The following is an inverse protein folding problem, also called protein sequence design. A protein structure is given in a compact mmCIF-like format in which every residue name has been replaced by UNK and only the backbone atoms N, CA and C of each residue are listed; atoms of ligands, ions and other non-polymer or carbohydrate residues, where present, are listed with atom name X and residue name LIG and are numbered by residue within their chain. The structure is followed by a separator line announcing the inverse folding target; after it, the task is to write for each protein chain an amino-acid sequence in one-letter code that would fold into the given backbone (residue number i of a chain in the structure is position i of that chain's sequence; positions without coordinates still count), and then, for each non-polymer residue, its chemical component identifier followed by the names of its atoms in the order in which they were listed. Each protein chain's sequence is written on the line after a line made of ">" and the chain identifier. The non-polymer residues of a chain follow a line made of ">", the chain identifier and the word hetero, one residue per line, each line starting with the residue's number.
data_IF_748012395796
#
_entry.id   IF_748012395796
#
_cell.length_a   1.000
_cell.length_b   1.000
_cell.length_c   1.000
_cell.angle_alpha   90.00
_cell.angle_beta   90.00
_cell.angle_gamma   90.00
#
_symmetry.space_group_name_H-M   'P 1'
#
loop_
_entity.id
_entity.type
_entity.pdbx_description
1 polymer ?
#
# COMPACT_ATOMS: atom_id res chain seq x y z
N UNK A 1 -8.82 -32.17 -26.56
CA UNK A 1 -8.29 -31.12 -25.53
C UNK A 1 -9.15 -29.75 -25.38
N UNK A 2 -10.60 -30.00 -26.18
CA UNK A 2 -11.86 -28.98 -25.67
C UNK A 2 -12.39 -29.32 -24.43
N UNK A 3 -12.38 -29.99 -23.26
CA UNK A 3 -12.66 -30.38 -22.23
C UNK A 3 -11.73 -29.56 -21.46
N UNK A 4 -10.26 -29.56 -21.29
CA UNK A 4 -9.42 -28.93 -20.18
C UNK A 4 -9.59 -27.21 -20.09
N UNK A 5 -9.83 -27.03 -21.44
CA UNK A 5 -10.04 -25.13 -21.41
C UNK A 5 -11.65 -24.62 -20.79
N UNK A 6 -12.34 -25.72 -20.59
CA UNK A 6 -13.81 -25.36 -19.82
C UNK A 6 -13.95 -25.12 -18.41
N UNK A 7 -12.67 -25.62 -17.84
CA UNK A 7 -12.74 -25.81 -16.11
C UNK A 7 -11.26 -24.95 -15.83
N UNK A 8 -11.11 -24.24 -16.89
CA UNK A 8 -9.86 -23.05 -16.71
C UNK A 8 -10.59 -21.66 -16.47
N UNK A 9 -11.74 -21.59 -17.37
CA UNK A 9 -12.47 -20.59 -17.24
C UNK A 9 -13.42 -20.69 -16.34
N UNK A 10 -14.18 -21.72 -15.94
CA UNK A 10 -14.89 -21.68 -14.94
C UNK A 10 -13.96 -21.62 -13.34
N UNK A 11 -12.73 -22.02 -13.02
CA UNK A 11 -12.13 -21.39 -12.26
C UNK A 11 -11.74 -20.00 -11.92
N UNK A 12 -11.41 -19.36 -13.45
CA UNK A 12 -11.04 -17.84 -13.54
C UNK A 12 -12.62 -16.98 -12.98
N UNK A 13 -13.78 -17.50 -13.69
CA UNK A 13 -15.15 -16.54 -13.25
C UNK A 13 -15.34 -16.93 -11.75
N UNK A 14 -15.22 -18.13 -11.01
CA UNK A 14 -15.29 -18.68 -9.96
C UNK A 14 -14.32 -17.29 -8.60
N UNK A 15 -12.99 -16.87 -9.12
CA UNK A 15 -11.88 -16.83 -8.97
C UNK A 15 -12.18 -14.79 -8.65
N UNK A 16 -12.75 -14.76 -10.09
CA UNK A 16 -13.51 -12.92 -10.24
C UNK A 16 -14.28 -12.45 -9.61
N UNK A 17 -15.15 -13.67 -9.36
CA UNK A 17 -16.55 -13.31 -8.01
C UNK A 17 -16.16 -13.23 -6.94
N UNK A 18 -15.52 -13.83 -6.17
CA UNK A 18 -14.77 -13.51 -4.83
C UNK A 18 -14.36 -12.41 -5.08
N UNK A 19 -13.66 -12.03 -5.78
CA UNK A 19 -12.23 -10.64 -5.21
C UNK A 19 -13.76 -9.32 -5.61
N UNK A 20 -14.95 -9.69 -6.41
CA UNK A 20 -15.61 -8.32 -6.95
C UNK A 20 -16.54 -9.23 -5.44
N UNK A 21 -16.86 -9.99 -4.86
CA UNK A 21 -17.72 -9.96 -3.13
C UNK A 21 -16.69 -9.26 -2.10
N UNK A 22 -15.07 -9.41 -2.26
CA UNK A 22 -14.62 -9.00 -1.05
C UNK A 22 -14.53 -7.34 -1.02
N UNK A 23 -14.54 -6.96 -2.36
CA UNK A 23 -14.85 -4.97 -2.39
C UNK A 23 -16.20 -4.48 -2.40
N UNK A 24 -17.27 -5.88 -2.15
CA UNK A 24 -18.41 -5.33 -2.14
C UNK A 24 -18.75 -5.49 -0.93
N UNK A 25 -17.82 -6.05 -0.05
CA UNK A 25 -18.31 -6.42 1.70
C UNK A 25 -17.59 -5.06 2.11
N UNK A 26 -16.34 -4.69 1.82
CA UNK A 26 -15.77 -3.49 2.46
C UNK A 26 -16.78 -2.13 1.84
N UNK A 27 -17.83 -1.87 0.59
CA UNK A 27 -18.19 -0.70 0.43
C UNK A 27 -18.98 -0.47 1.30
N UNK A 28 -19.57 -1.84 1.57
CA UNK A 28 -21.16 -1.59 2.52
C UNK A 28 -21.55 -1.68 3.98
N UNK A 29 -19.70 -1.17 4.75
CA UNK A 29 -19.87 -1.84 6.10
C UNK A 29 -19.93 0.01 6.27
N UNK A 30 -20.53 0.56 7.57
CA UNK A 30 -20.73 1.38 8.14
C UNK A 30 -19.88 2.22 8.43
N UNK A 31 -19.55 3.10 7.71
CA UNK A 31 -17.71 4.32 8.41
C UNK A 31 -18.03 4.90 9.51
N UNK A 32 -19.09 4.80 9.70
CA UNK A 32 -19.27 5.71 11.14
C UNK A 32 -20.67 5.23 12.19
N UNK A 33 -19.76 5.14 13.36
CA UNK A 33 -21.20 5.03 14.62
C UNK A 33 -22.41 5.32 14.40
N UNK A 34 -23.63 5.28 14.32
CA UNK A 34 -24.82 6.29 13.84
C UNK A 34 -25.11 6.73 15.40
N UNK A 35 -24.77 8.01 15.29
CA UNK A 35 -24.89 9.02 16.68
C UNK A 35 -24.20 9.61 17.26
N UNK A 36 -22.76 8.47 16.84
CA UNK A 36 -21.70 8.95 18.28
C UNK A 36 -20.64 9.58 17.02
N UNK A 37 -19.86 10.77 18.44
CA UNK A 37 -19.02 11.66 18.09
C UNK A 37 -17.68 11.51 19.12
N UNK A 38 -16.07 11.98 18.38
CA UNK A 38 -15.06 12.19 19.17
C UNK A 38 -15.10 13.56 19.62
N UNK A 39 -14.79 14.02 20.95
CA UNK A 39 -14.08 15.56 20.57
C UNK A 39 -13.35 15.05 21.64
N UNK A 40 -12.59 16.80 21.22
CA UNK A 40 -11.21 17.23 21.44
C UNK A 40 -11.16 18.24 21.96
N UNK A 41 -11.52 18.68 23.08
CA UNK A 41 -11.83 19.82 24.16
C UNK A 41 -10.03 20.45 24.52
N UNK A 42 -10.15 22.09 24.48
CA UNK A 42 -8.51 22.35 24.97
C UNK A 42 -7.97 22.15 25.70
N UNK A 43 -6.17 22.47 25.70
CA UNK A 43 -5.89 22.26 27.13
C UNK A 43 -6.07 22.98 28.12
N UNK A 44 -6.16 22.42 29.68
CA UNK A 44 -6.33 23.62 30.63
C UNK A 44 -7.81 23.75 30.82
N UNK A 45 -8.95 23.13 29.84
CA UNK A 45 -10.30 23.18 30.60
C UNK A 45 -10.48 22.53 31.29
N UNK A 46 -11.56 22.32 32.56
CA UNK A 46 -12.07 21.94 33.47
C UNK A 46 -12.84 20.62 32.62
N UNK A 47 -12.90 19.21 32.93
CA UNK A 47 -13.38 18.55 32.18
C UNK A 47 -14.95 18.27 32.39
N UNK A 48 -15.56 18.77 33.70
CA UNK A 48 -16.28 18.57 34.27
C UNK A 48 -17.30 19.76 33.92
N UNK A 49 -16.77 20.87 33.46
CA UNK A 49 -17.40 21.81 32.57
C UNK A 49 -17.64 21.93 31.28
N UNK A 50 -16.57 21.14 30.42
CA UNK A 50 -17.12 20.99 29.40
C UNK A 50 -17.88 19.13 28.90
N UNK A 51 -18.27 18.53 29.42
CA UNK A 51 -19.12 17.75 30.07
C UNK A 51 -20.54 18.36 29.98
N UNK A 52 -20.49 19.16 31.41
CA UNK A 52 -21.67 19.81 31.50
C UNK A 52 -22.13 20.66 29.81
N UNK A 53 -21.35 21.34 29.37
CA UNK A 53 -21.86 22.36 28.14
C UNK A 53 -21.98 21.33 27.00
N UNK A 54 -21.56 20.02 27.04
CA UNK A 54 -21.77 18.75 26.18
C UNK A 54 -22.92 18.39 26.23
N UNK A 55 -23.53 18.27 27.87
CA UNK A 55 -24.60 17.57 28.07
C UNK A 55 -25.90 18.99 27.52
N UNK A 56 -25.86 19.70 27.67
CA UNK A 56 -26.77 20.99 27.63
C UNK A 56 -26.87 21.10 25.93
N UNK A 57 -25.91 20.69 25.03
CA UNK A 57 -25.95 20.66 23.31
C UNK A 57 -26.41 19.27 22.89
N UNK A 58 -26.76 18.81 23.86
CA UNK A 58 -27.42 16.99 23.75
C UNK A 58 -26.49 16.11 23.55
N UNK A 59 -25.36 16.48 24.16
CA UNK A 59 -24.36 14.96 23.98
C UNK A 59 -24.38 14.56 25.49
N UNK A 60 -24.36 13.29 25.29
CA UNK A 60 -24.25 11.96 26.20
C UNK A 60 -23.15 11.41 26.63
N UNK A 61 -22.16 11.65 27.47
CA UNK A 61 -20.60 11.45 27.75
C UNK A 61 -21.09 9.76 27.74
N UNK A 62 -20.34 8.63 26.88
CA UNK A 62 -19.69 7.29 26.70
C UNK A 62 -18.67 7.45 27.70
N UNK A 63 -17.31 7.66 27.48
CA UNK A 63 -16.34 7.32 27.54
C UNK A 63 -15.28 8.89 27.89
N UNK A 64 -14.48 8.77 28.37
CA UNK A 64 -13.21 9.99 28.07
C UNK A 64 -12.32 9.70 28.45
N UNK A 65 -10.65 10.41 27.78
CA UNK A 65 -9.60 9.75 28.13
C UNK A 65 -8.65 11.47 28.46
N UNK A 66 -9.06 11.92 30.07
CA UNK A 66 -8.33 12.85 30.24
C UNK A 66 -7.44 13.59 30.07
N UNK A 67 -6.35 12.41 29.80
CA UNK A 67 -5.12 13.00 29.94
C UNK A 67 -4.63 13.10 28.36
N UNK A 68 -5.24 12.64 27.56
CA UNK A 68 -5.72 13.50 25.65
C UNK A 68 -6.38 14.56 25.97
N UNK A 69 -7.05 14.78 26.53
CA UNK A 69 -8.01 15.75 26.02
C UNK A 69 -9.43 15.75 25.52
N UNK A 70 -9.93 13.72 25.94
CA UNK A 70 -10.47 13.46 24.69
C UNK A 70 -12.15 13.02 24.58
N UNK A 71 -13.25 13.54 24.79
CA UNK A 71 -14.32 12.29 25.62
C UNK A 71 -14.98 12.08 23.93
N UNK A 72 -15.54 10.68 24.02
CA UNK A 72 -16.73 10.01 23.41
C UNK A 72 -18.27 10.24 23.67
N UNK A 73 -18.70 10.45 22.83
CA UNK A 73 -20.05 10.95 23.22
C UNK A 73 -21.35 10.81 22.48
N UNK A 74 -22.30 10.13 22.66
CA UNK A 74 -23.47 10.25 21.82
C UNK A 74 -24.38 11.19 22.03
N UNK A 75 -25.30 11.41 20.55
CA UNK A 75 -26.16 12.79 20.37
C UNK A 75 -27.65 11.69 21.07
N UNK A 76 -28.00 12.66 21.95
CA UNK A 76 -29.27 12.65 22.69
C UNK A 76 -30.74 12.10 21.15
N UNK A 77 -31.31 11.22 21.69
CA UNK A 77 -32.50 11.18 21.16
C UNK A 77 -33.33 12.13 20.67
N UNK A 78 -33.36 12.40 19.47
CA UNK A 78 -34.43 13.31 18.61
C UNK A 78 -33.76 14.67 17.92
N UNK A 79 -32.29 14.02 18.17
CA UNK A 79 -31.18 15.50 17.80
C UNK A 79 -30.49 15.29 16.36
N UNK A 80 -30.25 15.89 15.82
CA UNK A 80 -29.62 15.61 14.72
C UNK A 80 -27.91 16.09 14.68
N UNK A 81 -27.22 15.12 14.27
CA UNK A 81 -25.93 14.90 14.70
C UNK A 81 -25.24 15.77 13.74
N UNK A 82 -25.20 16.26 12.89
CA UNK A 82 -24.78 17.41 12.33
C UNK A 82 -24.93 19.12 12.60
N UNK A 83 -26.28 18.98 13.33
CA UNK A 83 -26.61 20.00 14.40
C UNK A 83 -25.42 20.48 15.30
N UNK A 84 -25.76 18.93 16.11
CA UNK A 84 -24.43 19.21 17.73
C UNK A 84 -23.20 19.34 17.48
N UNK A 85 -23.05 18.52 15.99
CA UNK A 85 -21.50 18.41 16.14
C UNK A 85 -21.08 20.38 15.62
N UNK A 86 -21.80 20.82 14.74
CA UNK A 86 -21.62 22.61 14.55
C UNK A 86 -21.74 23.10 15.72
N UNK A 87 -22.46 23.21 16.34
CA UNK A 87 -23.09 23.27 18.25
C UNK A 87 -21.48 23.23 19.01
N UNK A 88 -20.69 22.39 18.98
CA UNK A 88 -19.66 21.43 19.36
C UNK A 88 -18.27 22.46 18.57
N UNK A 89 -18.55 22.60 17.33
CA UNK A 89 -17.93 23.01 16.40
C UNK A 89 -17.52 24.79 16.73
N UNK A 90 -18.54 25.08 17.51
CA UNK A 90 -18.70 26.65 17.50
C UNK A 90 -18.16 26.56 19.07
N UNK A 91 -18.44 26.14 20.05
CA UNK A 91 -18.07 26.25 21.27
C UNK A 91 -16.64 26.89 21.70
N UNK A 92 -16.37 27.74 22.59
CA UNK A 92 -14.86 28.01 23.23
C UNK A 92 -13.69 27.34 23.71
N UNK A 93 -14.61 26.32 24.11
CA UNK A 93 -13.45 25.15 24.63
C UNK A 93 -13.18 23.67 24.29
N UNK A 94 -14.46 23.74 23.12
CA UNK A 94 -14.00 22.11 21.85
C UNK A 94 -12.77 23.01 20.80
N UNK A 95 -11.93 21.78 20.92
CA UNK A 95 -10.52 21.52 19.88
C UNK A 95 -11.39 21.35 18.47
N UNK A 96 -11.72 20.47 18.11
CA UNK A 96 -12.62 19.84 17.19
C UNK A 96 -13.30 19.23 17.45
N UNK A 97 -14.66 18.43 16.66
CA UNK A 97 -15.70 17.00 16.86
C UNK A 97 -15.32 16.33 15.34
N UNK A 98 -15.69 15.16 16.02
CA UNK A 98 -16.11 14.65 14.47
C UNK A 98 -16.74 13.36 14.83
N UNK A 99 -17.52 12.68 13.48
CA UNK A 99 -18.39 11.10 14.03
C UNK A 99 -17.05 10.23 14.39
N UNK A 100 -17.55 9.03 15.17
CA UNK A 100 -17.10 8.36 15.54
C UNK A 100 -16.69 6.89 14.34
N UNK A 101 -15.64 7.14 13.55
CA UNK A 101 -15.15 6.18 12.70
C UNK A 101 -15.11 4.49 12.73
N UNK A 102 -15.84 4.08 12.28
CA UNK A 102 -15.81 2.60 12.32
C UNK A 102 -14.17 2.27 11.47
N UNK A 103 -13.13 1.84 11.95
CA UNK A 103 -11.69 1.19 11.33
C UNK A 103 -12.27 -0.26 10.97
N UNK A 104 -12.16 -0.64 9.89
CA UNK A 104 -11.95 -2.09 9.32
C UNK A 104 -10.21 -2.59 9.38
N UNK A 105 -9.99 -3.78 9.64
CA UNK A 105 -8.36 -4.29 9.40
C UNK A 105 -8.79 -4.82 7.74
N UNK A 106 -8.14 -4.61 6.99
CA UNK A 106 -8.27 -4.95 5.97
C UNK A 106 -8.15 -6.77 6.18
N UNK A 107 -9.14 -7.44 5.97
CA UNK A 107 -9.37 -8.60 5.62
C UNK A 107 -8.25 -9.49 4.01
N UNK A 108 -7.82 -8.71 3.57
CA UNK A 108 -7.28 -9.25 2.12
C UNK A 108 -6.78 -10.32 2.78
N UNK A 109 -6.66 -11.75 2.18
CA UNK A 109 -5.84 -12.52 2.59
C UNK A 109 -3.99 -12.28 2.12
N UNK A 110 -3.24 -12.82 2.35
CA UNK A 110 -1.97 -12.28 1.68
C UNK A 110 -1.84 -12.56 0.56
N UNK A 111 -1.19 -11.66 -0.11
CA UNK A 111 -0.74 -12.17 -1.58
C UNK A 111 0.59 -13.10 -1.65
N UNK A 112 0.21 -14.08 -1.95
CA UNK A 112 1.08 -15.42 -2.56
C UNK A 112 1.40 -15.26 -4.11
N UNK A 113 3.04 -15.31 -4.32
CA UNK A 113 3.50 -15.56 -5.73
C UNK A 113 3.09 -16.72 -6.06
N UNK A 114 2.92 -17.47 -7.26
CA UNK A 114 2.78 -18.47 -7.94
C UNK A 114 4.22 -19.30 -8.32
N UNK A 115 5.19 -19.07 -7.57
CA UNK A 115 6.69 -20.05 -7.79
C UNK A 115 6.77 -20.67 -6.81
N UNK A 116 6.85 -22.21 -7.45
CA UNK A 116 6.58 -23.11 -6.29
C UNK A 116 7.74 -22.85 -5.44
N UNK A 117 8.71 -22.78 -5.87
CA UNK A 117 9.97 -22.62 -4.35
C UNK A 117 9.53 -21.81 -3.29
N UNK A 118 9.06 -20.67 -3.64
CA UNK A 118 8.72 -19.65 -2.60
C UNK A 118 8.24 -19.95 -0.70
N UNK A 119 8.06 -21.53 -0.86
CA UNK A 119 7.87 -21.91 0.44
C UNK A 119 9.50 -21.91 0.89
N UNK A 120 10.64 -21.68 0.14
CA UNK A 120 11.77 -22.01 0.88
C UNK A 120 12.70 -20.49 0.96
N UNK A 121 11.86 -19.05 0.29
CA UNK A 121 12.03 -18.04 0.87
C UNK A 121 12.12 -17.24 2.43
N UNK A 122 12.44 -18.35 3.12
CA UNK A 122 12.45 -17.74 4.66
C UNK A 122 13.19 -15.93 4.93
N UNK A 123 13.57 -15.74 4.32
CA UNK A 123 13.54 -14.36 4.24
C UNK A 123 12.28 -13.25 4.29
N UNK A 124 11.36 -13.94 2.95
CA UNK A 124 9.90 -13.53 2.73
C UNK A 124 8.90 -13.86 3.32
N UNK A 125 8.57 -15.12 3.79
CA UNK A 125 7.66 -15.81 4.91
C UNK A 125 7.94 -16.66 5.19
N UNK A 126 7.54 -16.91 6.40
CA UNK A 126 7.70 -18.06 7.68
C UNK A 126 6.83 -18.14 8.47
N UNK A 127 6.63 -19.48 9.07
CA UNK A 127 5.22 -19.43 9.80
C UNK A 127 5.30 -19.13 11.38
N UNK A 128 6.80 -18.99 11.78
CA UNK A 128 7.18 -18.41 13.26
C UNK A 128 7.70 -16.46 13.41
N UNK A 129 6.97 -16.03 12.10
CA UNK A 129 7.13 -14.26 11.57
C UNK A 129 7.74 -13.88 12.24
N UNK A 130 9.35 -14.00 11.74
CA UNK A 130 10.85 -13.58 11.67
C UNK A 130 11.36 -13.53 10.31
N UNK A 131 10.49 -12.73 9.28
CA UNK A 131 10.42 -12.62 8.20
C UNK A 131 10.25 -11.13 8.38
N UNK A 132 10.02 -10.41 6.80
CA UNK A 132 9.63 -9.24 6.40
C UNK A 132 8.42 -8.84 5.74
N UNK A 133 7.33 -9.83 6.35
CA UNK A 133 6.11 -9.13 5.98
C UNK A 133 5.61 -9.09 4.28
N UNK A 134 6.88 -10.08 3.25
CA UNK A 134 6.58 -9.77 2.03
C UNK A 134 4.81 -9.67 1.59
N UNK A 135 4.07 -11.11 2.04
CA UNK A 135 3.36 -11.11 1.12
C UNK A 135 1.74 -10.27 1.87
N UNK A 136 2.06 -10.05 3.12
CA UNK A 136 1.45 -9.11 4.00
C UNK A 136 1.41 -7.21 3.16
N UNK A 137 2.47 -7.26 2.81
CA UNK A 137 3.26 -6.10 2.22
C UNK A 137 2.61 -5.64 0.58
N UNK A 138 2.65 -6.97 0.33
CA UNK A 138 1.84 -6.79 -1.15
C UNK A 138 0.17 -6.63 -1.28
N UNK A 139 0.01 -7.37 0.00
CA UNK A 139 -1.73 -6.22 0.03
C UNK A 139 -1.84 -4.78 -0.47
N UNK A 140 -1.07 -4.18 -0.19
CA UNK A 140 -0.64 -2.39 -0.09
C UNK A 140 -0.53 -2.06 -1.63
N UNK A 141 1.10 -3.11 -1.86
CA UNK A 141 1.11 -3.07 -3.07
C UNK A 141 2.59 -3.82 -3.93
N UNK A 142 2.86 -4.11 -4.77
CA UNK A 142 3.74 -4.89 -5.22
C UNK A 142 4.77 -4.32 -6.16
N UNK A 143 5.01 -2.66 -5.52
CA UNK A 143 5.38 -1.63 -6.55
C UNK A 143 5.05 -1.15 -7.10
N UNK A 144 5.85 -0.11 -7.60
CA UNK A 144 5.37 1.11 -8.86
C UNK A 144 6.58 0.84 -10.02
N UNK A 145 6.16 0.28 -11.26
CA UNK A 145 7.18 0.76 -11.97
C UNK A 145 7.91 2.44 -12.74
N UNK A 146 7.52 3.37 -11.96
CA UNK A 146 8.05 4.82 -11.54
C UNK A 146 9.09 4.44 -10.79
N UNK A 147 8.90 3.45 -9.85
CA UNK A 147 10.18 3.50 -8.75
C UNK A 147 11.58 2.93 -9.47
N UNK A 148 12.63 3.46 -9.31
CA UNK A 148 13.64 2.45 -10.44
C UNK A 148 14.93 2.41 -8.69
N UNK A 149 15.11 1.07 -9.06
CA UNK A 149 16.32 0.62 -7.86
C UNK A 149 17.41 0.24 -9.19
N UNK A 150 18.49 1.05 -8.42
CA UNK A 150 19.82 0.75 -9.45
C UNK A 150 20.65 -0.34 -8.25
N UNK A 151 21.13 -1.41 -8.99
CA UNK A 151 21.63 -2.36 -8.84
C UNK A 151 23.43 -1.84 -9.17
N UNK A 152 23.82 -1.96 -8.16
CA UNK A 152 25.68 -1.57 -8.35
C UNK A 152 26.31 -2.91 -8.24
N UNK A 153 26.31 -3.75 -8.79
CA UNK A 153 26.54 -5.33 -8.85
C UNK A 153 27.89 -5.74 -9.80
N UNK A 154 27.91 -7.80 -9.69
CA UNK A 154 28.20 -7.99 -11.16
C UNK A 154 27.98 -7.87 -12.44
N UNK A 155 26.91 -7.11 -12.03
CA UNK A 155 25.79 -7.19 -13.72
C UNK A 155 24.47 -7.89 -13.42
N UNK A 156 23.44 -7.85 -14.40
CA UNK A 156 22.14 -8.74 -14.32
C UNK A 156 21.95 -9.30 -15.33
N UNK A 157 21.26 -10.58 -15.40
CA UNK A 157 20.91 -11.91 -16.64
C UNK A 157 19.68 -11.18 -16.79
N UNK A 158 19.61 -10.13 -17.90
CA UNK A 158 18.77 -9.36 -18.15
C UNK A 158 17.43 -10.10 -19.08
N UNK A 159 17.92 -11.26 -19.53
CA UNK A 159 17.00 -12.01 -20.04
C UNK A 159 16.66 -13.26 -19.57
N UNK A 160 17.17 -13.03 -17.91
CA UNK A 160 16.30 -14.61 -17.18
C UNK A 160 14.39 -14.16 -17.29
N UNK A 161 14.16 -15.90 -17.29
CA UNK A 161 12.79 -15.24 -17.16
C UNK A 161 11.86 -14.63 -16.30
N UNK A 162 11.93 -14.91 -14.87
CA UNK A 162 11.37 -14.20 -13.84
C UNK A 162 11.98 -12.59 -13.76
N UNK A 163 13.05 -12.24 -14.42
CA UNK A 163 13.70 -10.59 -14.28
C UNK A 163 13.33 -9.89 -15.20
N UNK A 164 13.44 -10.59 -16.66
CA UNK A 164 13.42 -9.75 -18.36
C UNK A 164 12.06 -8.63 -18.39
N UNK A 165 10.96 -8.93 -17.39
CA UNK A 165 9.32 -8.27 -17.19
C UNK A 165 9.56 -6.70 -16.68
N UNK A 166 10.51 -6.62 -15.24
CA UNK A 166 11.14 -5.77 -14.93
C UNK A 166 12.49 -4.91 -14.95
N UNK A 167 13.01 -5.51 -15.89
CA UNK A 167 14.05 -4.77 -16.19
C UNK A 167 14.28 -3.68 -16.65
N UNK A 168 14.81 -2.53 -15.99
CA UNK A 168 14.63 -0.68 -16.26
C UNK A 168 15.20 -0.59 -17.87
N UNK A 169 14.23 0.17 -18.76
CA UNK A 169 15.08 0.30 -19.67
C UNK A 169 15.01 2.32 -20.19
N UNK A 170 16.46 2.61 -19.96
CA UNK A 170 16.65 3.91 -20.05
C UNK A 170 15.59 4.52 -20.91
N UNK A 171 14.65 5.43 -20.98
CA UNK A 171 13.72 6.47 -21.67
C UNK A 171 14.38 7.49 -22.78
N UNK A 172 15.40 7.57 -22.65
CA UNK A 172 16.37 8.42 -22.92
C UNK A 172 16.92 7.62 -24.79
N UNK A 173 17.81 6.93 -24.00
CA UNK A 173 18.07 5.90 -25.36
C UNK A 173 17.15 4.86 -25.98
N UNK A 174 15.64 4.55 -25.39
CA UNK A 174 14.63 4.07 -25.84
C UNK A 174 13.45 4.57 -27.34
N UNK A 175 13.38 3.44 -28.18
CA UNK A 175 12.76 4.09 -29.30
C UNK A 175 13.16 4.29 -30.63
N UNK A 176 13.31 4.20 -31.74
CA UNK A 176 13.07 4.89 -33.00
C UNK A 176 14.52 4.57 -33.24
N UNK A 177 15.16 3.17 -32.98
CA UNK A 177 16.79 2.77 -32.91
C UNK A 177 17.51 3.53 -32.12
N UNK A 178 17.22 3.66 -30.88
CA UNK A 178 18.55 4.47 -30.20
C UNK A 178 19.14 4.07 -29.38
N UNK A 179 18.19 2.35 -29.04
CA UNK A 179 18.89 1.68 -28.01
C UNK A 179 20.23 0.78 -28.65
N UNK A 180 21.00 1.24 -30.37
CA UNK A 180 22.31 0.96 -30.37
C UNK A 180 22.32 1.40 -31.71
N UNK A 181 22.22 2.93 -31.96
CA UNK A 181 22.75 4.26 -32.87
C UNK A 181 24.59 4.50 -32.24
N UNK A 182 25.31 3.94 -31.21
CA UNK A 182 26.01 4.28 -30.76
C UNK A 182 26.17 5.85 -30.67
N UNK A 183 24.90 6.61 -30.28
CA UNK A 183 24.90 7.96 -29.87
C UNK A 183 24.55 7.89 -28.57
N UNK A 184 25.07 9.00 -27.38
CA UNK A 184 24.71 8.74 -26.40
C UNK A 184 23.28 10.23 -26.77
N UNK A 185 21.91 9.22 -26.52
CA UNK A 185 20.92 10.31 -26.93
C UNK A 185 20.38 11.43 -25.47
N UNK A 186 20.75 10.65 -24.90
CA UNK A 186 20.37 11.40 -23.15
C UNK A 186 21.31 12.64 -22.96
N UNK A 187 22.67 12.23 -23.37
CA UNK A 187 23.77 13.55 -23.23
C UNK A 187 24.05 13.01 -21.57
N UNK A 188 24.33 11.87 -21.03
CA UNK A 188 24.66 11.46 -20.08
C UNK A 188 26.39 11.08 -20.02
N UNK A 189 27.09 10.85 -20.72
CA UNK A 189 28.38 10.60 -20.85
C UNK A 189 28.62 8.95 -21.28
N UNK A 190 27.40 8.61 -21.15
CA UNK A 190 26.99 7.00 -21.50
C UNK A 190 26.04 6.43 -22.98
N UNK A 191 26.94 6.04 -23.99
CA UNK A 191 25.83 5.52 -25.21
C UNK A 191 25.49 4.49 -25.02
N UNK A 192 24.08 4.45 -25.88
CA UNK A 192 23.58 3.19 -25.72
C UNK A 192 23.31 2.60 -24.59
N UNK A 193 23.41 3.17 -23.62
CA UNK A 193 23.33 2.71 -22.22
C UNK A 193 21.92 1.85 -21.73
N UNK A 194 20.71 1.63 -22.56
CA UNK A 194 19.33 1.24 -22.38
C UNK A 194 18.87 0.57 -21.30
N UNK A 195 19.81 -0.24 -20.64
CA UNK A 195 19.37 -1.36 -19.40
C UNK A 195 20.45 -0.74 -18.62
N UNK A 196 21.59 0.31 -18.59
CA UNK A 196 22.69 0.65 -17.62
C UNK A 196 24.20 0.26 -17.77
N UNK A 197 24.76 -0.03 -17.36
CA UNK A 197 25.93 0.43 -17.58
C UNK A 197 27.42 -0.46 -17.16
N UNK A 198 28.61 -1.27 -17.52
CA UNK A 198 29.84 -1.93 -17.39
C UNK A 198 30.47 -0.81 -17.07
N UNK A 199 30.56 -0.63 -15.46
CA UNK A 199 31.87 0.40 -15.54
C UNK A 199 33.41 -0.08 -14.96
N UNK A 200 33.67 -1.66 -15.11
CA UNK A 200 34.45 -2.46 -15.31
C UNK A 200 34.83 -2.02 -16.50
N UNK A 201 34.09 -2.71 -17.90
CA UNK A 201 34.66 -2.61 -19.63
C UNK A 201 34.51 -1.25 -19.46
N UNK A 202 33.56 -0.29 -19.42
CA UNK A 202 33.58 1.03 -19.99
C UNK A 202 32.12 0.52 -20.88
N UNK A 203 31.35 -0.33 -20.94
CA UNK A 203 30.33 -0.58 -22.26
C UNK A 203 29.20 -0.55 -21.50
N UNK A 204 28.28 -0.40 -22.45
CA UNK A 204 26.79 -0.85 -22.43
C UNK A 204 26.47 -1.97 -22.67
N UNK A 205 26.92 -3.14 -22.24
CA UNK A 205 26.73 -4.57 -21.66
C UNK A 205 26.49 -4.85 -20.60
N UNK A 206 25.49 -4.48 -19.48
CA UNK A 206 25.80 -4.68 -18.16
C UNK A 206 25.63 -6.27 -17.82
N UNK A 207 25.33 -7.17 -18.72
CA UNK A 207 25.34 -8.80 -18.57
C UNK A 207 26.42 -9.50 -17.23
N UNK A 208 25.48 -10.03 -16.64
CA UNK A 208 26.23 -10.33 -15.49
C UNK A 208 27.25 -11.50 -15.93
N UNK A 209 28.33 -11.66 -15.22
CA UNK A 209 28.96 -12.75 -15.54
C UNK A 209 29.60 -13.57 -14.39
N UNK A 210 29.11 -13.28 -12.81
CA UNK A 210 29.49 -13.99 -11.62
C UNK A 210 28.15 -14.27 -11.02
N UNK A 211 27.10 -14.02 -11.56
CA UNK A 211 24.95 -14.34 -10.61
C UNK A 211 25.09 -13.82 -9.80
N UNK A 212 26.27 -12.89 -9.10
CA UNK A 212 25.73 -12.43 -7.61
C UNK A 212 24.97 -11.04 -7.86
N UNK A 213 25.13 -10.29 -9.24
CA UNK A 213 24.32 -9.18 -9.36
C UNK A 213 22.68 -9.74 -9.83
N UNK A 214 23.04 -10.79 -10.16
CA UNK A 214 21.54 -11.70 -10.97
C UNK A 214 20.51 -12.13 -9.59
N UNK A 215 21.44 -12.57 -8.60
CA UNK A 215 20.62 -13.30 -6.94
C UNK A 215 20.44 -12.11 -6.79
N UNK A 216 21.24 -11.04 -6.52
CA UNK A 216 20.55 -9.66 -5.76
C UNK A 216 19.52 -8.99 -6.24
N UNK A 217 19.17 -8.89 -8.18
CA UNK A 217 18.03 -8.56 -8.18
C UNK A 217 16.68 -9.42 -8.59
N UNK A 218 16.88 -10.71 -8.59
CA UNK A 218 16.02 -11.80 -7.93
C UNK A 218 14.92 -11.42 -6.62
N UNK A 219 16.26 -11.31 -5.80
CA UNK A 219 15.55 -10.71 -4.20
C UNK A 219 14.58 -9.21 -4.49
N UNK A 220 14.69 -8.57 -5.14
CA UNK A 220 14.23 -7.49 -5.61
C UNK A 220 13.31 -7.54 -6.26
N UNK A 221 13.13 -8.15 -7.30
CA UNK A 221 11.46 -7.70 -8.53
C UNK A 221 11.68 -9.09 -9.09
N UNK A 222 12.17 -10.49 -8.60
CA UNK A 222 11.53 -11.35 -9.36
C UNK A 222 9.80 -11.73 -9.71
N UNK A 223 9.18 -12.49 -10.99
CA UNK A 223 8.22 -12.45 -11.39
C UNK A 223 7.72 -13.67 -12.03
#
# INVERSE_FOLDING_TARGET
>A
MKLKIQLVMAGMILFLAFQALAQVSLKNKPRVVTGELVIKYKAGTVLANTVQSLGDMGVVQISSAPKLSFIKGRVAPGRDLEQVMAQCRAHSDIEYVEPNYRLYALETPPVFPNDPEFSQLYGMHQSNDNDIDAPEAWELTTGNASIIVGVIDTGIDYDHEDLKANIWKNPGESGGGKENNNVDDDGNGYKDDYRGWNFIFDSNDPYDDNDHGTHCAGTIGAV
#
